data_IF_990470120939
#
_entry.id   IF_990470120939
#
_cell.length_a   1.000
_cell.length_b   1.000
_cell.length_c   1.000
_cell.angle_alpha   90.00
_cell.angle_beta   90.00
_cell.angle_gamma   90.00
#
_symmetry.space_group_name_H-M   'P 1'
#
loop_
_entity.id
_entity.type
_entity.pdbx_description
1 polymer ?
#
# COMPACT_ATOMS: atom_id res chain seq x y z
N UNK A 1 2.94 -13.68 -2.30
CA UNK A 1 1.99 -14.60 -2.83
C UNK A 1 1.88 -14.73 -3.99
N UNK A 2 1.55 -16.29 -4.27
CA UNK A 2 1.20 -16.38 -5.88
C UNK A 2 -0.24 -15.99 -6.11
N UNK A 3 -1.05 -15.04 -6.18
CA UNK A 3 -2.06 -15.30 -6.75
C UNK A 3 -2.58 -14.79 -8.15
N UNK A 4 -3.83 -15.49 -8.84
CA UNK A 4 -4.13 -15.29 -9.75
C UNK A 4 -5.63 -14.30 -9.75
N UNK A 5 -4.98 -13.39 -10.72
CA UNK A 5 -6.21 -11.98 -10.74
C UNK A 5 -6.81 -12.23 -12.35
N UNK A 6 -8.01 -12.05 -12.79
CA UNK A 6 -8.24 -12.27 -14.38
C UNK A 6 -8.41 -10.57 -14.49
N UNK A 7 -7.59 -9.94 -15.53
CA UNK A 7 -7.38 -8.62 -15.99
C UNK A 7 -7.35 -8.48 -17.43
N UNK A 8 -8.31 -7.28 -17.61
CA UNK A 8 -8.30 -6.73 -18.89
C UNK A 8 -7.04 -7.22 -20.12
N UNK A 9 -7.35 -7.42 -21.37
CA UNK A 9 -5.85 -7.43 -22.31
C UNK A 9 -4.96 -6.12 -22.45
N UNK A 10 -5.72 -5.02 -22.38
CA UNK A 10 -5.41 -3.78 -22.91
C UNK A 10 -4.05 -3.23 -21.58
N UNK A 11 -5.25 -3.71 -20.51
CA UNK A 11 -4.18 -3.26 -19.03
C UNK A 11 -2.95 -4.14 -19.07
N UNK A 12 -3.14 -5.92 -19.30
CA UNK A 12 -2.09 -6.22 -19.28
C UNK A 12 -1.05 -6.04 -20.45
N UNK A 13 -1.14 -5.36 -21.32
CA UNK A 13 -0.31 -5.02 -22.74
C UNK A 13 0.22 -3.34 -21.91
N UNK A 14 -0.59 -2.59 -21.27
CA UNK A 14 0.45 -1.73 -20.55
C UNK A 14 1.05 -2.13 -19.86
N UNK A 15 0.47 -2.75 -18.88
CA UNK A 15 1.94 -4.03 -17.65
C UNK A 15 2.81 -3.77 -18.22
N UNK A 16 2.93 -4.96 -19.53
CA UNK A 16 3.99 -5.36 -20.08
C UNK A 16 5.07 -4.18 -20.70
N UNK A 17 4.34 -3.28 -21.34
CA UNK A 17 5.16 -2.02 -21.73
C UNK A 17 6.11 -0.98 -20.55
N UNK A 18 5.40 -0.88 -19.67
CA UNK A 18 6.28 -0.37 -18.38
C UNK A 18 7.04 -1.42 -17.66
N UNK A 19 6.52 -2.96 -17.44
CA UNK A 19 7.71 -3.13 -17.03
C UNK A 19 9.11 -3.66 -17.85
N UNK A 20 8.91 -3.52 -19.40
CA UNK A 20 10.02 -4.07 -20.16
C UNK A 20 10.84 -2.31 -19.95
N UNK A 21 9.55 -1.05 -20.01
CA UNK A 21 10.78 0.15 -19.85
C UNK A 21 11.30 0.05 -18.34
N UNK A 22 11.27 -0.58 -17.13
CA UNK A 22 11.52 -0.50 -16.15
C UNK A 22 12.46 -1.18 -15.51
N UNK A 23 12.65 -2.62 -16.48
CA UNK A 23 13.76 -3.72 -16.51
C UNK A 23 12.99 -4.91 -14.88
N UNK A 24 11.77 -4.66 -14.85
CA UNK A 24 11.11 -5.26 -13.90
C UNK A 24 10.11 -6.90 -13.97
N UNK A 25 9.53 -6.92 -13.73
CA UNK A 25 8.47 -8.32 -14.05
C UNK A 25 6.94 -7.74 -13.86
N UNK A 26 6.12 -7.85 -14.70
CA UNK A 26 5.01 -7.59 -14.94
C UNK A 26 3.77 -7.69 -13.88
N UNK A 27 4.40 -9.02 -12.85
CA UNK A 27 3.35 -9.10 -11.39
C UNK A 27 4.06 -8.12 -10.36
N UNK A 28 5.55 -7.74 -10.89
CA UNK A 28 5.82 -6.68 -9.65
C UNK A 28 5.53 -5.17 -10.20
N UNK A 29 5.37 -5.68 -11.42
CA UNK A 29 4.99 -3.68 -11.51
C UNK A 29 3.29 -3.85 -11.26
N UNK A 30 2.24 -4.77 -11.45
CA UNK A 30 1.05 -5.18 -10.92
C UNK A 30 1.27 -4.49 -9.56
N UNK A 31 2.01 -5.47 -8.64
CA UNK A 31 2.36 -5.36 -7.42
C UNK A 31 2.39 -4.04 -6.97
N UNK A 32 2.94 -3.32 -7.27
CA UNK A 32 3.33 -2.03 -6.64
C UNK A 32 2.58 -0.94 -6.98
N UNK A 33 1.40 -0.76 -8.56
CA UNK A 33 0.35 0.02 -8.87
C UNK A 33 -0.53 -0.62 -7.71
N UNK A 34 -0.97 -1.58 -7.59
CA UNK A 34 -1.97 -1.70 -6.14
C UNK A 34 -2.02 -1.76 -4.99
N UNK A 35 -0.41 -1.60 -4.84
CA UNK A 35 0.09 -1.14 -3.68
C UNK A 35 0.21 0.09 -3.67
N UNK A 36 0.18 0.93 -4.34
CA UNK A 36 -0.19 2.27 -4.79
C UNK A 36 -1.23 3.21 -4.32
N UNK A 37 -2.49 2.00 -5.36
CA UNK A 37 -4.11 2.49 -5.13
C UNK A 37 -4.88 2.42 -3.59
N UNK A 38 -4.02 0.81 -3.70
CA UNK A 38 -4.78 0.18 -2.30
C UNK A 38 -4.28 0.87 -0.72
N UNK A 39 -2.95 1.85 -1.06
CA UNK A 39 -2.51 2.75 0.22
C UNK A 39 -2.95 4.04 0.79
N UNK A 40 -3.74 4.54 -0.89
CA UNK A 40 -4.44 5.67 -0.24
C UNK A 40 -3.41 6.86 -1.01
N UNK A 41 -2.25 6.30 -1.69
CA UNK A 41 -1.31 7.44 -1.84
C UNK A 41 -1.28 7.84 -3.42
N UNK A 42 -2.40 8.16 -3.90
CA UNK A 42 -3.09 9.07 -4.80
C UNK A 42 -3.15 10.57 -3.83
N UNK A 43 -2.30 11.25 -3.41
CA UNK A 43 -2.20 12.73 -2.87
C UNK A 43 -1.43 12.79 -1.43
N UNK A 44 -0.71 12.08 -0.82
CA UNK A 44 -0.28 11.99 1.08
C UNK A 44 1.10 12.57 0.62
N UNK A 45 1.81 13.11 -0.47
CA UNK A 45 2.40 14.10 -0.23
C UNK A 45 2.60 15.58 0.00
N UNK A 46 1.20 15.06 0.75
CA UNK A 46 0.62 16.55 1.22
C UNK A 46 1.61 16.06 2.93
N UNK A 47 2.31 16.79 2.78
CA UNK A 47 3.04 17.37 3.84
C UNK A 47 2.64 18.51 3.97
N UNK A 48 1.11 18.93 4.47
CA UNK A 48 0.97 19.95 5.00
C UNK A 48 -0.37 20.18 5.56
N UNK A 49 -0.04 20.39 6.96
CA UNK A 49 -1.14 21.89 7.97
C UNK A 49 -2.60 20.77 8.00
N UNK A 50 -2.80 19.71 8.82
CA UNK A 50 -3.74 19.63 9.62
C UNK A 50 -3.11 19.68 11.11
N UNK A 51 -3.49 20.73 11.20
CA UNK A 51 -3.04 21.27 12.73
C UNK A 51 -4.08 19.69 13.43
N UNK A 52 -3.30 18.74 13.91
CA UNK A 52 -3.90 17.76 14.24
C UNK A 52 -4.21 18.50 15.83
N UNK A 53 -5.27 18.08 16.28
CA UNK A 53 -6.08 18.97 17.13
C UNK A 53 -5.53 18.83 18.42
N UNK A 54 -4.91 19.89 19.02
CA UNK A 54 -4.30 19.98 20.04
C UNK A 54 -5.23 18.53 21.58
N UNK A 55 -3.65 17.78 21.80
CA UNK A 55 -4.37 16.62 22.46
C UNK A 55 -5.13 16.82 23.74
N UNK A 56 -6.64 17.00 23.44
CA UNK A 56 -7.46 17.56 24.45
C UNK A 56 -7.29 16.29 25.81
N UNK A 57 -6.50 15.17 25.58
CA UNK A 57 -6.74 14.31 26.53
C UNK A 57 -4.95 13.91 27.20
N UNK A 58 -4.34 14.89 26.91
CA UNK A 58 -2.77 14.63 26.62
C UNK A 58 -1.33 13.97 25.98
N UNK A 59 -2.27 12.57 24.91
CA UNK A 59 -1.60 12.17 24.34
C UNK A 59 -1.06 12.46 22.64
N UNK A 60 -0.17 13.06 22.40
CA UNK A 60 0.00 13.44 20.85
C UNK A 60 0.37 11.99 20.06
N UNK A 61 -0.43 11.86 19.32
CA UNK A 61 -0.46 11.19 18.22
C UNK A 61 0.73 10.72 17.67
N UNK A 62 1.26 9.53 16.83
CA UNK A 62 2.44 9.34 16.11
C UNK A 62 1.65 9.50 14.82
N UNK A 63 2.88 10.42 14.11
CA UNK A 63 2.98 10.92 13.00
C UNK A 63 2.25 9.65 11.90
N UNK A 64 1.37 9.60 10.83
CA UNK A 64 1.32 9.02 10.14
C UNK A 64 2.71 7.75 9.35
N UNK A 65 3.07 7.26 9.87
CA UNK A 65 4.52 6.96 9.06
C UNK A 65 3.54 6.23 7.76
N UNK A 66 4.17 6.89 6.61
CA UNK A 66 3.53 6.25 5.08
C UNK A 66 4.62 5.41 5.01
N UNK A 67 3.74 3.87 4.26
CA UNK A 67 5.18 3.27 4.19
C UNK A 67 4.56 1.59 4.30
N UNK A 68 3.28 1.41 5.31
CA UNK A 68 3.18 0.05 4.94
C UNK A 68 1.72 -0.20 5.48
N UNK A 69 0.96 -0.63 4.31
CA UNK A 69 -0.41 -0.85 4.29
C UNK A 69 -0.71 -1.68 6.06
N UNK A 70 -1.41 -1.75 6.96
CA UNK A 70 -2.05 -2.75 7.96
C UNK A 70 -2.82 -3.12 7.73
N UNK A 71 -3.03 -4.53 7.20
CA UNK A 71 -4.35 -5.30 6.91
C UNK A 71 -4.78 -6.47 8.10
N UNK A 72 -6.24 -6.74 8.08
CA UNK A 72 -6.73 -7.31 8.86
C UNK A 72 -5.74 -9.28 8.99
N UNK A 73 -5.01 -9.39 7.79
CA UNK A 73 -4.64 -10.54 7.36
C UNK A 73 -3.11 -10.75 7.86
N UNK A 74 -2.54 -9.37 8.39
CA UNK A 74 -1.39 -9.17 8.47
C UNK A 74 -1.63 -9.27 10.52
N UNK A 75 -2.59 -8.80 10.53
CA UNK A 75 -2.73 -8.83 12.13
C UNK A 75 -3.20 -10.02 12.63
N UNK A 76 -3.96 -10.88 12.20
CA UNK A 76 -4.07 -12.57 11.82
C UNK A 76 -3.23 -13.49 11.91
N UNK A 77 -2.10 -13.36 10.90
CA UNK A 77 -0.74 -13.46 11.28
C UNK A 77 0.08 -13.34 12.23
N UNK A 78 0.27 -12.07 12.50
CA UNK A 78 0.78 -11.81 14.14
C UNK A 78 0.13 -12.35 14.95
N UNK A 79 -1.13 -12.16 14.96
CA UNK A 79 -1.98 -12.90 16.50
C UNK A 79 -0.90 -14.44 16.08
N UNK A 80 -1.14 -15.05 15.21
CA UNK A 80 -1.17 -16.33 14.73
C UNK A 80 0.39 -16.95 15.52
N UNK A 81 1.53 -15.81 14.85
CA UNK A 81 2.80 -16.24 15.33
C UNK A 81 3.08 -15.93 16.99
N UNK A 82 2.32 -14.66 17.53
CA UNK A 82 2.48 -14.30 18.91
C UNK A 82 2.21 -15.48 19.74
N UNK A 83 1.51 -16.30 19.49
CA UNK A 83 0.54 -17.57 20.03
C UNK A 83 0.06 -16.99 21.69
N UNK A 84 -1.34 -16.81 21.40
CA UNK A 84 -2.25 -16.90 22.36
C UNK A 84 -3.09 -18.65 22.26
#
# INVERSE_FOLDING_TARGET
MRTTLNIDDDVLLAVREIANRQSKTAGAVVSGLLRQSLSGSDGAESDDCAEEPAAEFGFRPFRKRGGRLVTNELIDRLREEAGD
#
